data_IF_806706628476
#
_entry.id   IF_806706628476
#
_cell.length_a   1.000
_cell.length_b   1.000
_cell.length_c   1.000
_cell.angle_alpha   90.00
_cell.angle_beta   90.00
_cell.angle_gamma   90.00
#
_symmetry.space_group_name_H-M   'P 1'
#
loop_
_entity.id
_entity.type
_entity.pdbx_description
1 polymer ?
#
# COMPACT_ATOMS: atom_id res chain seq x y z
N UNK A 1 9.99 -6.79 11.44
CA UNK A 1 10.59 -7.42 10.30
C UNK A 1 9.98 -6.41 8.88
N UNK A 2 10.40 -5.82 7.81
CA UNK A 2 9.45 -5.30 7.21
C UNK A 2 9.81 -5.96 5.38
N UNK A 3 10.55 -6.85 5.39
CA UNK A 3 10.20 -7.91 4.64
C UNK A 3 9.11 -8.94 4.28
N UNK A 4 8.27 -8.71 2.93
CA UNK A 4 7.21 -9.34 2.54
C UNK A 4 7.49 -10.44 1.39
N UNK A 5 7.15 -11.76 1.64
CA UNK A 5 7.46 -12.71 0.40
C UNK A 5 6.86 -12.64 -1.04
N UNK A 6 5.27 -11.85 -0.37
CA UNK A 6 4.16 -11.81 -1.16
C UNK A 6 4.46 -11.08 -2.49
N UNK A 7 4.29 -11.10 -4.00
CA UNK A 7 4.10 -10.14 -4.59
C UNK A 7 3.22 -8.97 -4.68
N UNK A 8 2.93 -7.93 -4.89
CA UNK A 8 2.20 -6.85 -4.93
C UNK A 8 1.24 -7.12 -6.49
N UNK A 9 0.69 -7.68 -6.94
CA UNK A 9 -0.15 -7.98 -8.59
C UNK A 9 -0.61 -7.11 -8.48
N UNK A 10 -1.14 -5.92 -7.96
CA UNK A 10 -1.62 -5.03 -7.93
C UNK A 10 -1.70 -3.12 -7.18
N UNK A 11 -0.50 -3.10 -7.11
CA UNK A 11 0.26 -2.51 -5.85
C UNK A 11 -0.75 -1.24 -6.15
N UNK A 12 -1.29 -0.37 -7.07
CA UNK A 12 -2.07 0.71 -6.62
C UNK A 12 -3.23 0.43 -5.84
N UNK A 13 -4.02 -0.50 -5.98
CA UNK A 13 -5.17 -0.86 -5.11
C UNK A 13 -4.49 -1.59 -3.95
N UNK A 14 -3.83 -2.61 -3.71
CA UNK A 14 -3.29 -3.40 -2.86
C UNK A 14 -2.56 -3.03 -1.82
N UNK A 15 -1.55 -1.82 -1.74
CA UNK A 15 -0.86 -1.40 -1.15
C UNK A 15 -0.92 -0.38 -0.20
N UNK A 16 -2.01 0.72 -0.86
CA UNK A 16 -2.67 1.98 -0.34
C UNK A 16 -3.72 1.59 0.98
N UNK A 17 -3.27 2.42 1.99
CA UNK A 17 -4.36 2.73 2.87
C UNK A 17 -4.97 4.04 3.09
N UNK A 18 -6.57 4.02 2.62
CA UNK A 18 -7.35 5.39 2.56
C UNK A 18 -7.58 6.02 4.04
N UNK A 19 -6.66 6.85 4.37
CA UNK A 19 -7.14 7.70 5.34
C UNK A 19 -8.65 8.65 5.21
N UNK A 20 -8.68 9.33 6.59
CA UNK A 20 -9.88 10.62 6.35
C UNK A 20 -9.58 11.84 5.73
N UNK A 21 -10.63 11.68 4.84
CA UNK A 21 -10.51 13.29 3.70
C UNK A 21 -10.52 14.27 4.43
N UNK A 22 -10.71 14.50 5.74
CA UNK A 22 -10.38 15.79 6.69
C UNK A 22 -9.50 16.19 6.93
N UNK A 23 -8.35 14.98 6.65
CA UNK A 23 -6.97 15.64 7.50
C UNK A 23 -6.43 16.46 5.99
N UNK A 24 -7.37 16.26 4.71
CA UNK A 24 -6.44 17.12 3.92
C UNK A 24 -7.16 18.09 3.02
N UNK A 25 -8.62 18.41 3.56
CA UNK A 25 -9.26 18.86 2.68
C UNK A 25 -10.46 19.51 4.27
N UNK A 26 -10.58 20.75 4.65
CA UNK A 26 -11.39 21.04 5.77
C UNK A 26 -12.72 21.94 5.12
N UNK A 27 -13.59 21.46 5.97
CA UNK A 27 -15.46 21.31 5.23
C UNK A 27 -15.30 22.78 5.07
N UNK A 28 -14.68 23.99 5.47
CA UNK A 28 -14.58 25.02 4.68
C UNK A 28 -14.67 24.99 3.55
N UNK A 29 -13.50 24.88 2.80
CA UNK A 29 -13.47 24.76 1.59
C UNK A 29 -13.24 23.32 0.68
N UNK A 30 -14.06 22.64 1.87
CA UNK A 30 -15.39 21.82 0.70
C UNK A 30 -16.21 22.29 0.02
N UNK A 31 -16.73 23.13 1.20
CA UNK A 31 -18.18 24.33 0.90
C UNK A 31 -17.90 24.92 -0.33
N UNK A 32 -16.92 25.97 -0.66
CA UNK A 32 -16.81 26.22 -1.55
C UNK A 32 -16.26 25.79 -2.75
N UNK A 33 -16.25 25.14 -2.51
CA UNK A 33 -16.20 24.01 -3.98
C UNK A 33 -17.62 23.45 -4.47
N UNK A 34 -18.38 23.66 -3.57
CA UNK A 34 -20.13 23.21 -4.11
C UNK A 34 -20.90 23.78 -4.72
N UNK A 35 -20.80 23.99 -5.91
CA UNK A 35 -21.66 24.92 -6.58
C UNK A 35 -22.86 24.72 -6.36
N UNK A 36 -24.14 25.58 -5.62
CA UNK A 36 -25.49 25.96 -5.13
C UNK A 36 -26.31 25.66 -5.82
N UNK A 37 -26.11 25.89 -7.35
CA UNK A 37 -27.15 25.77 -8.29
C UNK A 37 -27.37 24.55 -9.11
N UNK A 38 -26.00 24.07 -8.89
CA UNK A 38 -26.04 22.41 -9.80
C UNK A 38 -26.45 21.15 -8.77
N UNK A 39 -26.06 21.14 -7.94
CA UNK A 39 -26.01 20.07 -6.80
C UNK A 39 -24.82 19.08 -6.79
N UNK A 40 -24.05 19.27 -8.03
CA UNK A 40 -23.32 18.42 -8.77
C UNK A 40 -21.89 18.47 -8.51
N UNK A 41 -21.36 19.23 -7.35
CA UNK A 41 -19.81 19.33 -6.78
C UNK A 41 -19.78 17.70 -6.66
N UNK A 42 -19.20 17.35 -7.88
CA UNK A 42 -18.87 15.32 -7.76
C UNK A 42 -17.37 15.68 -7.41
N UNK A 43 -16.61 16.48 -6.33
CA UNK A 43 -15.21 16.42 -5.26
C UNK A 43 -14.94 15.11 -4.98
N UNK A 44 -14.41 15.05 -5.22
CA UNK A 44 -13.54 13.04 -4.77
C UNK A 44 -12.10 13.35 -4.49
N UNK A 45 -12.45 13.64 -2.73
CA UNK A 45 -11.12 13.34 -2.15
C UNK A 45 -10.73 12.22 -1.71
N UNK A 46 -8.91 11.72 -2.30
CA UNK A 46 -8.57 10.60 -1.51
C UNK A 46 -6.98 10.95 -0.86
N UNK A 47 -7.22 10.28 0.11
CA UNK A 47 -5.71 10.38 1.31
C UNK A 47 -5.16 9.06 1.31
N UNK A 48 -4.23 9.10 0.56
CA UNK A 48 -3.48 7.43 0.28
C UNK A 48 -2.02 7.49 1.34
N UNK A 49 -1.99 6.67 2.11
CA UNK A 49 -1.29 6.36 3.27
C UNK A 49 0.40 6.31 2.71
N UNK A 50 0.02 5.46 1.87
CA UNK A 50 1.56 4.70 1.07
C UNK A 50 1.32 4.69 -0.50
N UNK A 51 2.64 5.01 -0.56
CA UNK A 51 2.79 4.61 -2.26
C UNK A 51 3.82 3.26 -2.60
N UNK A 52 3.52 3.09 -3.86
CA UNK A 52 4.30 1.93 -4.55
C UNK A 52 5.62 2.54 -5.01
N UNK A 53 6.85 2.45 -5.04
CA UNK A 53 8.06 2.38 -5.78
C UNK A 53 8.69 0.75 -6.54
N UNK A 54 8.50 1.43 -7.51
CA UNK A 54 8.99 0.23 -8.68
C UNK A 54 10.87 -0.19 -8.56
N UNK A 55 10.88 -1.45 -8.25
CA UNK A 55 12.69 -2.17 -7.96
C UNK A 55 13.03 -1.67 -8.53
N UNK A 56 13.07 -1.55 -9.95
CA UNK A 56 13.74 -0.49 -11.31
C UNK A 56 14.70 0.80 -10.10
N UNK A 57 13.78 1.33 -9.50
CA UNK A 57 14.76 2.98 -8.91
C UNK A 57 15.08 2.78 -7.85
N UNK A 58 15.27 1.45 -7.31
CA UNK A 58 15.93 1.18 -5.77
C UNK A 58 17.53 0.24 -6.48
N UNK A 59 18.50 0.96 -5.63
CA UNK A 59 19.81 0.67 -6.23
C UNK A 59 20.36 -0.40 -4.80
N UNK A 60 19.84 0.29 -3.88
CA UNK A 60 20.52 -0.30 -2.31
C UNK A 60 19.46 -0.80 -1.87
N UNK A 61 19.21 -1.84 -0.99
CA UNK A 61 18.78 -2.49 0.56
C UNK A 61 19.76 -2.17 1.50
N UNK A 62 19.26 -1.41 2.63
CA UNK A 62 19.80 -1.32 3.95
C UNK A 62 19.50 -2.39 4.75
N UNK A 63 20.00 -3.73 5.47
CA UNK A 63 19.37 -4.34 6.22
C UNK A 63 19.78 -4.35 7.51
N UNK A 64 19.86 -4.83 8.35
CA UNK A 64 20.29 -5.31 9.68
C UNK A 64 21.60 -6.07 9.58
N UNK A 65 22.00 -6.77 8.09
CA UNK A 65 22.25 -7.49 8.50
C UNK A 65 23.31 -7.08 7.26
N UNK A 66 23.29 -5.87 6.68
CA UNK A 66 24.50 -5.27 5.86
C UNK A 66 23.39 -4.17 4.39
N UNK A 67 24.28 -3.90 3.36
CA UNK A 67 24.06 -3.24 2.26
C UNK A 67 23.67 -4.40 1.34
N UNK A 68 22.56 -4.68 0.78
CA UNK A 68 22.11 -5.63 -0.36
C UNK A 68 21.84 -5.63 -1.27
N UNK A 69 22.61 -5.45 -3.10
CA UNK A 69 21.65 -4.88 -3.97
C UNK A 69 20.05 -5.55 -4.10
N UNK A 70 19.53 -5.22 -5.12
CA UNK A 70 18.09 -5.66 -5.16
C UNK A 70 17.88 -6.83 -5.69
N UNK A 71 18.81 -7.00 -6.57
CA UNK A 71 18.77 -8.62 -6.90
C UNK A 71 19.18 -9.82 -6.03
N UNK A 72 19.08 -9.30 -4.57
CA UNK A 72 19.87 -10.58 -3.35
C UNK A 72 18.23 -10.59 -2.95
N UNK A 73 17.55 -9.57 -3.32
CA UNK A 73 16.10 -9.77 -2.24
C UNK A 73 15.52 -11.32 -2.33
N UNK A 74 16.06 -12.19 -3.27
CA UNK A 74 15.02 -13.49 -3.54
C UNK A 74 15.95 -14.23 -2.22
N UNK A 75 17.06 -14.75 -2.38
CA UNK A 75 17.99 -15.17 -1.50
C UNK A 75 17.76 -14.79 0.23
N UNK A 76 17.20 -13.66 0.48
CA UNK A 76 17.05 -13.34 1.61
C UNK A 76 15.56 -13.53 1.95
N UNK A 77 14.82 -13.58 1.50
CA UNK A 77 13.22 -14.38 1.40
C UNK A 77 13.43 -15.63 1.60
N UNK A 78 14.01 -16.54 0.70
CA UNK A 78 14.20 -17.82 0.67
C UNK A 78 14.99 -18.22 1.76
N UNK A 79 15.61 -17.40 2.71
CA UNK A 79 16.65 -18.14 3.80
C UNK A 79 15.33 -17.87 5.39
N UNK A 80 14.76 -16.42 4.83
CA UNK A 80 14.00 -16.04 6.33
C UNK A 80 12.32 -16.74 6.18
N UNK A 81 11.81 -17.12 4.93
CA UNK A 81 10.47 -17.95 4.55
C UNK A 81 10.28 -19.16 4.05
N UNK A 82 9.35 -20.17 4.63
CA UNK A 82 9.33 -21.39 3.83
C UNK A 82 8.44 -21.37 2.52
N UNK A 83 8.62 -22.07 1.65
CA UNK A 83 7.81 -22.16 0.49
C UNK A 83 6.02 -22.50 1.21
N UNK A 84 6.24 -23.03 1.53
CA UNK A 84 4.53 -23.41 2.75
C UNK A 84 4.11 -22.45 2.86
N UNK A 85 4.91 -21.11 3.39
CA UNK A 85 3.95 -20.03 4.50
C UNK A 85 3.09 -18.50 3.26
N UNK A 86 3.85 -19.61 1.83
CA UNK A 86 3.66 -18.22 0.77
C UNK A 86 2.18 -18.21 0.54
N UNK A 87 1.26 -19.24 0.51
CA UNK A 87 0.09 -19.27 0.56
C UNK A 87 -0.64 -19.33 1.74
N UNK A 88 -1.48 -18.00 2.00
CA UNK A 88 -2.31 -17.72 3.29
C UNK A 88 -3.30 -18.59 3.03
N UNK A 89 -3.87 -19.55 3.80
CA UNK A 89 -4.89 -20.49 3.93
C UNK A 89 -5.96 -19.32 4.17
N UNK A 90 -7.10 -18.79 3.53
CA UNK A 90 -8.33 -17.87 4.16
C UNK A 90 -9.16 -18.99 4.80
N UNK A 91 -8.71 -18.59 5.80
CA UNK A 91 -9.83 -19.57 6.68
C UNK A 91 -11.32 -19.15 6.57
N UNK A 92 -12.63 -19.98 6.35
CA UNK A 92 -13.85 -20.09 5.50
C UNK A 92 -14.60 -19.44 6.66
N UNK A 93 -15.26 -18.03 6.19
CA UNK A 93 -15.67 -17.64 7.54
C UNK A 93 -17.22 -18.37 7.57
N UNK A 94 -17.25 -19.51 8.98
CA UNK A 94 -18.48 -19.65 9.24
C UNK A 94 -19.49 -19.02 10.32
N UNK A 95 -20.62 -18.32 9.50
CA UNK A 95 -21.32 -17.42 10.53
C UNK A 95 -22.06 -18.54 11.02
N UNK A 96 -21.94 -18.51 12.55
CA UNK A 96 -23.15 -19.63 13.89
C UNK A 96 -24.40 -18.63 13.93
#
# INVERSE_FOLDING_TARGET
>A
MKLCPLYPHNPEVLLNELRSPSEVLDFGEFSDCMDSASGAGSLHVVNPTFDYVPPKFVSLFITDTGGHNPSYMYRLIADYYSADDLVVKRRPITWS
#
